data_IF_174411813388
#
_entry.id   IF_174411813388
#
_cell.length_a   1.000
_cell.length_b   1.000
_cell.length_c   1.000
_cell.angle_alpha   90.00
_cell.angle_beta   90.00
_cell.angle_gamma   90.00
#
_symmetry.space_group_name_H-M   'P 1'
#
loop_
_entity.id
_entity.type
_entity.pdbx_description
1 polymer ?
#
# COMPACT_ATOMS: atom_id res chain seq x y z
N UNK A 1 11.45 -2.40 -4.26
CA UNK A 1 10.98 -1.89 -2.83
C UNK A 1 9.70 -1.77 -3.21
N UNK A 2 9.00 -2.24 -1.64
CA UNK A 2 7.79 -2.46 -1.39
C UNK A 2 7.15 -0.55 -1.63
N UNK A 3 8.16 0.65 -0.99
CA UNK A 3 7.61 1.52 -0.90
C UNK A 3 7.49 2.19 -2.52
N UNK A 4 8.57 1.66 -3.41
CA UNK A 4 8.14 2.25 -4.73
C UNK A 4 7.13 1.50 -5.53
N UNK A 5 6.89 0.59 -4.91
CA UNK A 5 5.27 0.07 -5.37
C UNK A 5 4.33 0.69 -5.27
N UNK A 6 4.41 0.92 -3.68
CA UNK A 6 2.96 1.96 -2.96
C UNK A 6 2.83 3.44 -3.42
N UNK A 7 4.02 3.51 -3.55
CA UNK A 7 4.13 4.95 -4.30
C UNK A 7 3.41 4.98 -5.65
N UNK A 8 3.92 3.96 -6.50
CA UNK A 8 3.50 4.36 -7.72
C UNK A 8 1.92 3.87 -7.61
N UNK A 9 1.46 2.68 -6.80
CA UNK A 9 0.02 3.05 -6.91
C UNK A 9 -0.90 3.92 -6.38
N UNK A 10 -0.14 4.37 -5.20
CA UNK A 10 -1.01 5.88 -4.91
C UNK A 10 -1.26 6.89 -5.92
N UNK A 11 -0.11 7.26 -6.84
CA UNK A 11 -0.11 7.96 -7.67
C UNK A 11 -1.15 7.46 -8.61
N UNK A 12 -1.08 6.41 -9.23
CA UNK A 12 -1.81 5.69 -10.26
C UNK A 12 -3.91 5.94 -9.40
N UNK A 13 -3.86 5.69 -8.78
CA UNK A 13 -5.26 5.65 -8.13
C UNK A 13 -5.62 6.65 -7.46
N UNK A 14 -4.53 7.72 -7.35
CA UNK A 14 -5.54 8.88 -6.68
C UNK A 14 -5.38 8.74 -4.65
N UNK A 15 -5.64 7.57 -4.82
CA UNK A 15 -5.35 6.96 -3.01
C UNK A 15 -4.62 7.81 -2.25
N UNK A 16 -4.71 9.03 -0.94
CA UNK A 16 -4.21 9.32 -0.29
C UNK A 16 -3.73 8.01 0.69
N UNK A 17 -2.29 8.52 1.21
CA UNK A 17 -1.30 7.33 2.03
C UNK A 17 -1.81 7.10 2.90
N UNK A 18 -2.48 8.35 4.08
CA UNK A 18 -3.30 7.45 5.13
C UNK A 18 -4.27 6.49 4.85
N UNK A 19 -5.19 6.53 3.65
CA UNK A 19 -6.41 5.78 3.69
C UNK A 19 -5.56 4.76 3.22
N UNK A 20 -4.85 4.49 2.39
CA UNK A 20 -3.95 3.16 1.51
C UNK A 20 -3.38 2.63 3.46
N UNK A 21 -2.65 3.01 4.03
CA UNK A 21 -2.00 2.54 5.45
C UNK A 21 -3.18 1.51 6.45
N UNK A 22 -4.60 2.58 6.19
CA UNK A 22 -5.66 2.19 7.08
C UNK A 22 -6.36 1.04 6.73
N UNK A 23 -6.57 0.92 5.24
CA UNK A 23 -7.03 -0.17 4.74
C UNK A 23 -6.05 -1.22 4.07
N UNK A 24 -5.07 -1.32 3.97
CA UNK A 24 -4.23 -2.57 3.94
C UNK A 24 -3.50 -3.38 4.79
N UNK A 25 -3.32 -1.92 6.15
CA UNK A 25 -2.78 -3.07 7.44
C UNK A 25 -3.15 -2.19 8.57
N UNK A 26 -4.21 -1.59 8.42
CA UNK A 26 -5.18 -0.79 10.31
C UNK A 26 -3.98 0.01 10.23
N UNK A 27 -3.42 0.59 9.76
CA UNK A 27 -2.34 1.55 10.18
C UNK A 27 -2.21 3.03 9.38
N UNK A 28 -2.78 3.77 9.95
CA UNK A 28 -2.51 4.94 8.65
C UNK A 28 -1.55 5.41 8.82
N UNK A 29 0.01 5.75 9.48
CA UNK A 29 1.38 5.88 9.60
C UNK A 29 1.88 5.02 8.86
N UNK A 30 1.25 3.91 7.99
CA UNK A 30 1.82 2.58 7.63
C UNK A 30 2.98 3.45 6.44
N UNK A 31 2.75 3.96 5.61
CA UNK A 31 3.19 4.72 4.32
C UNK A 31 4.34 5.56 5.11
N UNK A 32 3.92 6.37 5.81
CA UNK A 32 5.03 7.41 6.29
C UNK A 32 6.15 6.55 6.99
N UNK A 33 6.11 5.86 7.60
CA UNK A 33 6.71 5.19 8.57
C UNK A 33 7.76 4.24 7.80
N UNK A 34 7.00 4.03 6.07
CA UNK A 34 8.10 3.34 5.23
C UNK A 34 8.88 4.58 4.42
N UNK A 35 8.29 5.50 4.21
CA UNK A 35 8.87 7.06 4.07
C UNK A 35 10.16 7.25 5.00
N UNK A 36 10.20 7.10 5.88
CA UNK A 36 11.24 7.15 6.89
C UNK A 36 12.26 6.11 7.34
N UNK A 37 12.12 5.10 6.53
CA UNK A 37 12.92 4.47 6.13
C UNK A 37 12.55 2.87 7.25
N UNK A 38 11.31 2.69 7.47
CA UNK A 38 11.18 1.22 8.16
C UNK A 38 11.33 0.78 7.69
N UNK A 39 11.79 -0.62 8.02
CA UNK A 39 11.17 -2.20 6.89
C UNK A 39 10.11 -2.85 7.75
N UNK A 40 9.41 -3.21 6.73
CA UNK A 40 7.97 -4.39 6.85
C UNK A 40 8.09 -5.28 7.28
N UNK A 41 7.63 -6.39 8.07
CA UNK A 41 7.81 -7.52 8.41
C UNK A 41 7.44 -7.86 7.02
N UNK A 42 7.65 -9.43 6.62
CA UNK A 42 7.27 -10.16 5.68
C UNK A 42 5.97 -10.41 5.53
N UNK A 43 4.96 -10.44 6.59
CA UNK A 43 3.87 -10.89 6.72
C UNK A 43 2.82 -9.27 6.14
N UNK A 44 3.60 -8.40 6.70
CA UNK A 44 2.93 -7.05 6.41
C UNK A 44 3.10 -6.72 4.75
N UNK A 45 4.31 -7.26 4.70
CA UNK A 45 4.47 -6.61 3.17
C UNK A 45 3.62 -7.15 2.32
N UNK A 46 3.46 -8.74 2.16
CA UNK A 46 2.41 -9.83 1.74
C UNK A 46 1.23 -9.31 1.82
N UNK A 47 0.81 -8.92 2.95
CA UNK A 47 -0.63 -8.40 2.70
C UNK A 47 -1.00 -6.68 2.22
N UNK A 48 0.40 -5.95 2.27
CA UNK A 48 -0.01 -4.86 1.51
C UNK A 48 0.09 -4.94 -0.08
N UNK A 49 0.81 -5.99 -0.44
CA UNK A 49 1.00 -6.82 -1.82
C UNK A 49 -0.58 -7.14 -2.25
N UNK A 50 -1.09 -7.81 -1.66
CA UNK A 50 -2.44 -8.94 -1.87
C UNK A 50 -3.07 -7.60 -2.01
N UNK A 51 -3.27 -6.75 -1.02
CA UNK A 51 -4.18 -5.38 -1.03
C UNK A 51 -4.08 -4.93 -1.86
N UNK A 52 -2.89 -4.53 -2.81
CA UNK A 52 -3.11 -3.82 -4.06
C UNK A 52 -3.37 -4.56 -5.33
N UNK A 53 -2.78 -6.03 -5.22
CA UNK A 53 -3.55 -7.09 -6.36
C UNK A 53 -4.79 -6.63 -6.31
N UNK A 54 -5.89 -6.91 -5.47
CA UNK A 54 -7.01 -6.93 -5.49
C UNK A 54 -8.33 -5.96 -5.39
N UNK A 55 -7.38 -4.37 -5.08
CA UNK A 55 -7.79 -3.22 -5.20
C UNK A 55 -7.61 -3.12 -7.05
N UNK A 56 -6.55 -3.31 -7.44
CA UNK A 56 -6.27 -3.29 -9.13
C UNK A 56 -7.35 -3.96 -9.56
N UNK A 57 -7.67 -5.09 -9.44
CA UNK A 57 -8.22 -5.96 -10.01
C UNK A 57 -9.60 -6.11 -10.69
N UNK A 58 -10.35 -5.00 -8.50
CA UNK A 58 -11.33 -4.69 -8.67
C UNK A 58 -11.71 -3.38 -9.80
N UNK A 59 -10.66 -2.24 -9.59
CA UNK A 59 -10.65 -1.21 -10.41
C UNK A 59 -10.44 -1.64 -11.74
N UNK A 60 -9.77 -2.44 -12.10
CA UNK A 60 -9.83 -2.79 -13.99
C UNK A 60 -10.22 -3.80 -14.65
N UNK A 61 -11.64 -4.53 -13.73
CA UNK A 61 -11.88 -5.96 -14.09
C UNK A 61 -12.75 -5.49 -15.58
N UNK A 62 -12.44 -5.73 -16.55
CA UNK A 62 -13.36 -6.04 -17.56
C UNK A 62 -14.41 -6.52 -18.27
#
# INVERSE_FOLDING_TARGET
MLIRKIEVFLRRTGMPATKFGRLATSDPSFVLDLRNGRTPRSVTEARVEHFMNEYWGRTHAY
#
